data_IF_415298644687
#
_entry.id   IF_415298644687
#
_cell.length_a   1.000
_cell.length_b   1.000
_cell.length_c   1.000
_cell.angle_alpha   90.00
_cell.angle_beta   90.00
_cell.angle_gamma   90.00
#
_symmetry.space_group_name_H-M   'P 1'
#
loop_
_entity.id
_entity.type
_entity.pdbx_description
1 polymer ?
#
# COMPACT_ATOMS: atom_id res chain seq x y z
N UNK A 1 -39.64 27.48 -57.83
CA UNK A 1 -39.78 27.35 -56.31
C UNK A 1 -40.75 27.62 -55.23
N UNK A 2 -41.37 26.91 -55.14
CA UNK A 2 -42.87 27.40 -54.25
C UNK A 2 -42.78 28.21 -53.06
N UNK A 3 -43.55 29.45 -53.72
CA UNK A 3 -43.44 30.26 -52.29
C UNK A 3 -44.02 29.62 -51.37
N UNK A 4 -43.33 29.79 -50.09
CA UNK A 4 -43.67 29.08 -49.11
C UNK A 4 -44.89 30.42 -48.50
N UNK A 5 -45.88 30.12 -48.08
CA UNK A 5 -46.70 31.15 -47.13
C UNK A 5 -46.47 31.94 -46.01
N UNK A 6 -46.66 32.86 -45.90
CA UNK A 6 -46.07 33.62 -44.22
C UNK A 6 -46.63 32.78 -43.59
N UNK A 7 -47.14 31.92 -43.23
CA UNK A 7 -48.18 31.15 -42.04
C UNK A 7 -46.72 29.96 -41.85
N UNK A 8 -46.55 29.62 -43.40
CA UNK A 8 -45.27 28.45 -42.78
C UNK A 8 -43.81 28.80 -42.34
N UNK A 9 -43.89 30.00 -42.77
CA UNK A 9 -42.69 30.77 -42.16
C UNK A 9 -43.18 30.91 -40.48
N UNK A 10 -44.17 31.26 -40.41
CA UNK A 10 -43.94 31.68 -38.84
C UNK A 10 -44.65 30.93 -37.60
N UNK A 11 -44.49 29.14 -38.92
CA UNK A 11 -44.50 27.72 -37.73
C UNK A 11 -43.17 27.63 -37.73
N UNK A 12 -42.44 27.46 -38.58
CA UNK A 12 -40.90 27.57 -38.79
C UNK A 12 -40.29 28.33 -37.25
N UNK A 13 -40.35 29.47 -37.28
CA UNK A 13 -40.39 30.57 -35.92
C UNK A 13 -40.38 29.59 -34.80
N UNK A 14 -41.53 29.68 -34.92
CA UNK A 14 -42.19 28.74 -33.38
C UNK A 14 -41.63 27.67 -32.91
N UNK A 15 -40.93 26.85 -33.76
CA UNK A 15 -40.66 25.39 -33.67
C UNK A 15 -39.32 25.64 -33.27
N UNK A 16 -38.68 26.94 -34.14
CA UNK A 16 -37.48 26.75 -33.84
C UNK A 16 -37.00 27.25 -32.55
N UNK A 17 -37.56 28.27 -31.90
CA UNK A 17 -37.70 28.96 -30.63
C UNK A 17 -37.67 27.66 -29.78
N UNK A 18 -39.12 26.73 -29.51
CA UNK A 18 -38.90 25.95 -28.57
C UNK A 18 -38.15 24.58 -28.92
N UNK A 19 -37.12 24.52 -29.78
CA UNK A 19 -36.06 23.93 -29.73
C UNK A 19 -35.40 24.44 -28.94
N UNK A 20 -34.31 25.70 -29.46
CA UNK A 20 -33.49 26.50 -28.80
C UNK A 20 -33.92 26.29 -27.27
N UNK A 21 -35.02 26.80 -26.77
CA UNK A 21 -35.65 26.91 -24.99
C UNK A 21 -35.16 25.51 -24.75
N UNK A 22 -35.79 24.31 -25.45
CA UNK A 22 -35.97 22.86 -24.66
C UNK A 22 -34.22 22.79 -24.48
N UNK A 23 -33.48 22.92 -25.80
CA UNK A 23 -32.46 22.55 -25.23
C UNK A 23 -31.42 23.29 -24.05
N UNK A 24 -31.53 24.82 -23.92
CA UNK A 24 -31.08 25.55 -23.34
C UNK A 24 -31.29 25.16 -21.84
N UNK A 25 -32.88 24.65 -21.90
CA UNK A 25 -32.89 23.75 -20.61
C UNK A 25 -32.78 22.97 -20.29
N UNK A 26 -32.65 21.64 -20.87
CA UNK A 26 -31.46 20.35 -20.67
C UNK A 26 -30.32 20.63 -20.31
N UNK A 27 -29.22 21.69 -21.16
CA UNK A 27 -28.12 22.34 -20.63
C UNK A 27 -27.95 22.53 -19.29
N UNK A 28 -28.65 23.28 -18.84
CA UNK A 28 -28.90 24.05 -17.44
C UNK A 28 -28.72 22.54 -16.38
N UNK A 29 -29.94 21.77 -16.40
CA UNK A 29 -30.30 20.84 -15.56
C UNK A 29 -29.28 19.70 -15.37
N UNK A 30 -28.34 19.63 -16.52
CA UNK A 30 -27.33 19.14 -16.68
C UNK A 30 -25.89 19.70 -15.84
N UNK A 31 -26.08 20.78 -16.24
CA UNK A 31 -24.67 21.79 -15.36
C UNK A 31 -24.94 21.63 -14.03
N UNK A 32 -26.53 21.69 -13.16
CA UNK A 32 -26.65 22.21 -12.34
C UNK A 32 -26.50 20.64 -11.65
N UNK A 33 -26.25 19.89 -12.18
CA UNK A 33 -25.80 17.76 -11.24
C UNK A 33 -24.26 18.25 -11.28
N UNK A 34 -23.93 19.06 -11.91
CA UNK A 34 -22.23 19.39 -11.76
C UNK A 34 -21.88 20.25 -10.35
N UNK A 35 -22.98 20.22 -9.89
CA UNK A 35 -22.79 21.13 -8.40
C UNK A 35 -22.62 20.73 -7.06
N UNK A 36 -22.37 19.28 -7.29
CA UNK A 36 -22.22 18.54 -6.39
C UNK A 36 -20.76 18.09 -5.75
N UNK A 37 -19.59 18.74 -6.73
CA UNK A 37 -18.26 19.26 -6.92
C UNK A 37 -17.67 20.48 -6.33
N UNK A 38 -16.65 20.47 -5.64
CA UNK A 38 -16.47 21.63 -4.74
C UNK A 38 -15.28 22.54 -5.79
N UNK A 39 -15.62 22.39 -7.37
CA UNK A 39 -15.47 23.37 -8.52
C UNK A 39 -15.56 24.43 -8.10
N UNK A 40 -14.63 25.22 -7.79
CA UNK A 40 -14.51 26.85 -7.78
C UNK A 40 -13.43 27.09 -8.94
N UNK A 41 -14.49 28.06 -10.16
CA UNK A 41 -13.74 28.67 -11.11
C UNK A 41 -14.79 29.24 -12.00
N UNK A 42 -15.93 29.47 -11.87
CA UNK A 42 -16.63 29.97 -12.63
C UNK A 42 -16.51 31.79 -13.57
N UNK A 43 -15.99 30.91 -14.65
CA UNK A 43 -16.22 32.23 -15.51
C UNK A 43 -16.63 33.49 -15.29
N UNK A 44 -17.10 34.61 -14.88
CA UNK A 44 -17.45 35.89 -14.45
C UNK A 44 -16.85 36.82 -15.42
N UNK A 45 -17.39 36.52 -16.51
CA UNK A 45 -17.01 37.96 -17.30
C UNK A 45 -15.82 37.67 -18.95
N UNK A 46 -16.20 37.93 -19.56
CA UNK A 46 -15.75 37.87 -21.40
C UNK A 46 -14.11 37.45 -21.07
N UNK A 47 -13.69 36.51 -20.85
CA UNK A 47 -12.15 35.86 -20.83
C UNK A 47 -12.40 34.42 -21.25
N UNK A 48 -11.94 34.09 -22.33
CA UNK A 48 -12.15 32.64 -23.16
C UNK A 48 -11.77 31.51 -22.85
N UNK A 49 -10.79 31.77 -21.19
CA UNK A 49 -10.17 30.82 -20.07
C UNK A 49 -10.54 31.22 -19.08
N UNK A 50 -10.87 30.49 -18.29
CA UNK A 50 -10.74 30.78 -16.76
C UNK A 50 -9.61 29.76 -16.20
N UNK A 51 -8.79 30.29 -15.03
CA UNK A 51 -7.91 29.67 -14.44
C UNK A 51 -8.24 29.16 -13.31
N UNK A 52 -8.67 27.88 -13.41
CA UNK A 52 -8.46 26.74 -12.18
C UNK A 52 -7.44 26.04 -11.04
N UNK A 53 -7.45 26.61 -9.98
CA UNK A 53 -6.31 26.33 -9.29
C UNK A 53 -7.12 24.86 -8.16
N UNK A 54 -6.47 24.04 -8.81
CA UNK A 54 -6.43 22.70 -8.31
C UNK A 54 -5.52 22.72 -7.12
N UNK A 55 -5.70 22.78 -5.71
CA UNK A 55 -4.94 22.21 -4.97
C UNK A 55 -5.37 20.58 -4.13
N UNK A 56 -4.32 19.91 -4.42
CA UNK A 56 -4.28 18.49 -3.85
C UNK A 56 -4.12 19.04 -2.44
N UNK A 57 -5.02 18.74 -1.22
CA UNK A 57 -4.92 19.07 0.08
C UNK A 57 -4.74 18.07 0.76
N UNK A 58 -4.20 16.84 0.17
CA UNK A 58 -3.48 15.45 1.08
C UNK A 58 -3.06 14.74 -0.04
N UNK A 59 -1.87 13.93 -0.37
CA UNK A 59 -2.41 12.73 -1.20
C UNK A 59 -1.58 11.82 0.29
N UNK A 60 -1.79 10.39 -0.33
CA UNK A 60 -1.83 9.26 0.66
C UNK A 60 -1.32 8.48 -0.37
N UNK A 61 0.49 8.52 -0.56
CA UNK A 61 1.33 7.56 -0.85
C UNK A 61 1.99 6.84 -0.04
N UNK A 62 2.57 5.59 -0.11
CA UNK A 62 3.41 5.03 0.54
C UNK A 62 3.96 3.98 -0.56
N UNK A 63 5.56 3.94 -0.03
CA UNK A 63 6.41 3.16 -1.04
C UNK A 63 6.80 1.94 -0.36
N UNK A 64 7.58 0.65 -0.90
CA UNK A 64 7.91 -0.31 -0.24
C UNK A 64 9.20 -0.61 -1.16
N UNK A 65 9.85 -1.04 -1.02
CA UNK A 65 11.41 -1.31 -1.20
C UNK A 65 11.82 -2.62 -0.92
N UNK A 66 12.91 -2.91 -1.64
CA UNK A 66 13.96 -4.18 -1.66
C UNK A 66 12.96 -5.67 -1.71
N UNK A 67 13.35 -6.75 -1.97
CA UNK A 67 12.73 -8.39 -1.13
C UNK A 67 13.71 -9.16 -0.71
N UNK A 68 13.70 -9.76 -0.31
CA UNK A 68 14.42 -10.52 0.91
C UNK A 68 14.57 -12.17 0.52
N UNK A 69 15.92 -12.19 0.06
CA UNK A 69 16.03 -13.71 -0.69
C UNK A 69 17.62 -14.35 0.36
N UNK A 70 17.04 -15.06 1.24
CA UNK A 70 17.88 -16.27 1.89
C UNK A 70 18.96 -16.75 1.00
N UNK A 71 18.72 -16.94 -0.30
CA UNK A 71 19.52 -17.59 -0.91
C UNK A 71 19.48 -19.63 -0.78
N UNK A 72 20.61 -19.87 -1.10
CA UNK A 72 20.23 -21.90 -0.82
C UNK A 72 21.14 -21.93 0.05
N UNK A 73 20.82 -23.18 0.77
CA UNK A 73 21.30 -23.88 1.41
C UNK A 73 20.97 -25.24 2.14
N UNK A 74 21.16 -25.77 3.12
CA UNK A 74 20.51 -26.66 3.72
C UNK A 74 20.56 -27.22 5.27
N UNK A 75 19.84 -27.90 5.74
CA UNK A 75 19.61 -27.98 7.52
C UNK A 75 20.73 -28.97 7.58
N UNK A 76 21.73 -29.08 8.00
CA UNK A 76 22.63 -30.59 8.56
C UNK A 76 21.68 -31.02 10.06
N UNK A 77 21.31 -32.17 9.71
CA UNK A 77 20.34 -32.90 10.83
C UNK A 77 21.12 -33.64 11.79
N UNK A 78 22.35 -33.55 11.20
CA UNK A 78 23.34 -34.11 12.49
C UNK A 78 24.14 -33.31 13.43
N UNK A 79 24.11 -31.58 12.97
CA UNK A 79 24.51 -30.81 13.73
C UNK A 79 23.07 -30.61 14.71
N UNK A 80 22.13 -29.84 14.60
CA UNK A 80 20.92 -29.65 14.72
C UNK A 80 19.42 -30.19 14.29
N UNK A 81 18.16 -29.57 14.63
CA UNK A 81 17.09 -29.85 14.03
C UNK A 81 16.50 -28.63 13.04
N UNK A 82 17.00 -27.37 13.15
CA UNK A 82 16.00 -26.42 12.51
C UNK A 82 17.89 -25.07 12.24
N UNK A 83 17.18 -24.45 11.18
CA UNK A 83 18.44 -23.84 10.83
C UNK A 83 17.11 -22.19 11.11
N UNK A 84 17.87 -21.46 11.63
CA UNK A 84 17.01 -19.98 11.77
C UNK A 84 17.72 -19.04 11.06
N UNK A 85 17.08 -18.54 9.89
CA UNK A 85 17.28 -16.99 8.58
C UNK A 85 16.66 -16.07 9.43
N UNK A 86 17.60 -14.93 9.56
CA UNK A 86 17.16 -13.82 9.89
C UNK A 86 17.57 -12.21 9.10
N UNK A 87 16.72 -11.63 8.15
CA UNK A 87 17.01 -10.48 7.57
C UNK A 87 18.09 -9.85 8.15
N UNK A 88 17.78 -9.09 10.12
CA UNK A 88 18.43 -8.56 10.22
C UNK A 88 19.67 -8.36 10.92
N UNK A 89 20.45 -9.67 10.31
CA UNK A 89 21.45 -10.05 10.80
C UNK A 89 23.04 -9.60 9.80
N UNK A 90 23.35 -8.42 10.20
CA UNK A 90 24.90 -7.86 9.47
C UNK A 90 25.70 -8.48 8.90
N UNK A 91 25.81 -9.72 9.61
CA UNK A 91 27.15 -10.77 9.06
C UNK A 91 26.57 -11.62 10.31
N UNK A 92 25.90 -12.82 9.09
CA UNK A 92 26.39 -14.27 9.47
C UNK A 92 25.57 -15.31 8.88
N UNK A 93 25.92 -16.60 8.47
CA UNK A 93 25.31 -17.74 8.76
C UNK A 93 24.19 -17.49 9.52
N UNK A 94 22.98 -18.34 9.26
CA UNK A 94 21.74 -18.51 10.38
C UNK A 94 22.49 -18.77 11.88
N UNK A 95 21.58 -18.88 12.73
CA UNK A 95 22.17 -18.19 14.08
C UNK A 95 21.95 -19.34 14.57
N UNK A 96 21.87 -20.57 14.27
CA UNK A 96 21.97 -21.79 14.90
C UNK A 96 23.49 -22.77 14.33
N UNK A 97 23.93 -21.97 13.42
CA UNK A 97 24.82 -23.34 12.31
C UNK A 97 24.70 -24.70 11.96
N UNK A 98 23.38 -24.59 11.94
CA UNK A 98 22.81 -26.17 11.66
C UNK A 98 23.17 -26.45 10.11
N UNK A 99 23.33 -25.67 9.59
CA UNK A 99 23.02 -26.02 8.00
C UNK A 99 24.11 -24.55 7.10
N UNK A 100 23.92 -24.39 6.17
CA UNK A 100 24.88 -23.97 5.14
C UNK A 100 24.78 -22.62 4.28
N UNK A 101 23.40 -21.96 4.65
CA UNK A 101 23.27 -20.73 4.42
C UNK A 101 24.41 -19.36 4.55
N UNK A 102 24.75 -18.90 3.77
CA UNK A 102 25.30 -17.36 3.40
C UNK A 102 24.85 -16.37 3.15
N UNK A 103 24.42 -15.20 3.71
CA UNK A 103 24.28 -13.94 2.94
C UNK A 103 25.37 -13.08 3.64
N UNK A 104 25.28 -11.97 3.15
CA UNK A 104 26.13 -11.21 2.83
C UNK A 104 25.91 -9.65 3.50
N UNK A 105 24.78 -9.63 3.81
CA UNK A 105 24.48 -8.06 3.54
C UNK A 105 22.68 -7.98 4.87
N UNK A 106 22.59 -7.34 5.61
CA UNK A 106 21.31 -6.57 5.99
C UNK A 106 20.38 -7.31 4.86
N UNK A 107 18.72 -7.25 4.89
CA UNK A 107 18.00 -7.62 4.26
C UNK A 107 16.42 -6.82 4.67
N UNK A 108 15.84 -5.71 4.21
CA UNK A 108 14.16 -5.55 4.91
C UNK A 108 13.37 -5.16 4.00
N UNK A 109 12.89 -5.43 4.56
CA UNK A 109 11.58 -4.02 3.28
C UNK A 109 11.70 -2.79 3.72
N UNK A 110 12.39 -1.81 3.45
CA UNK A 110 11.86 -0.55 3.53
C UNK A 110 10.68 0.06 3.31
N UNK A 111 10.02 0.32 4.09
CA UNK A 111 8.67 1.29 3.53
C UNK A 111 8.68 2.76 4.16
N UNK A 112 8.28 3.17 3.22
CA UNK A 112 8.33 4.91 3.42
C UNK A 112 7.22 5.45 3.22
N UNK A 113 6.90 6.75 3.88
CA UNK A 113 5.52 7.44 3.14
C UNK A 113 5.44 9.12 2.93
N UNK A 114 5.82 8.40 1.78
CA UNK A 114 6.49 10.27 0.93
C UNK A 114 4.89 10.82 0.85
N UNK A 115 3.84 10.66 1.34
CA UNK A 115 2.74 11.03 1.14
C UNK A 115 2.78 12.39 2.03
N UNK A 116 1.53 13.00 2.31
CA UNK A 116 0.90 14.40 3.27
C UNK A 116 0.34 13.95 4.50
N UNK A 117 -0.03 12.48 4.73
CA UNK A 117 -0.96 12.44 6.12
C UNK A 117 0.08 11.13 6.83
N UNK A 118 -0.17 10.92 7.98
CA UNK A 118 0.19 9.71 8.90
C UNK A 118 -1.03 8.32 8.22
N UNK A 119 0.31 7.59 8.29
CA UNK A 119 -0.31 5.96 7.38
C UNK A 119 -0.61 4.68 8.95
N UNK A 120 -1.57 4.41 8.87
CA UNK A 120 -1.66 3.02 9.59
C UNK A 120 -1.08 1.98 8.44
N UNK A 121 -0.38 1.45 8.74
CA UNK A 121 0.47 0.04 7.97
C UNK A 121 -0.12 -1.47 8.56
N UNK A 122 -0.55 -1.97 7.63
CA UNK A 122 -0.41 -3.36 7.90
C UNK A 122 -0.13 -4.60 7.10
N UNK A 123 0.27 -5.62 7.99
CA UNK A 123 1.11 -6.36 7.39
C UNK A 123 0.16 -7.75 7.27
N UNK A 124 0.02 -8.49 5.91
CA UNK A 124 -0.16 -9.96 5.22
C UNK A 124 0.96 -10.62 4.79
N UNK A 125 0.64 -11.81 4.85
CA UNK A 125 1.52 -12.79 4.19
C UNK A 125 0.58 -13.93 3.32
N UNK A 126 0.45 -14.41 2.38
CA UNK A 126 0.01 -15.43 1.67
C UNK A 126 0.43 -17.13 2.30
N UNK A 127 1.44 -16.93 2.63
CA UNK A 127 1.99 -18.07 3.85
C UNK A 127 1.82 -17.99 5.39
N UNK A 128 1.70 -18.73 6.12
CA UNK A 128 2.44 -19.17 7.47
C UNK A 128 3.17 -20.06 7.12
N UNK A 129 4.40 -20.47 8.49
CA UNK A 129 5.39 -21.23 8.66
C UNK A 129 5.47 -22.75 7.87
N UNK A 130 4.19 -23.19 8.76
CA UNK A 130 4.16 -24.77 7.70
C UNK A 130 3.57 -24.67 6.38
N UNK A 131 3.01 -23.37 5.86
CA UNK A 131 2.85 -23.47 4.42
C UNK A 131 4.25 -23.21 3.27
N UNK A 132 5.03 -22.12 4.11
CA UNK A 132 6.50 -21.93 3.54
C UNK A 132 7.31 -22.57 3.14
N UNK A 133 7.53 -23.54 4.64
CA UNK A 133 8.35 -24.73 4.72
C UNK A 133 7.78 -25.89 4.47
N UNK A 134 7.02 -26.40 4.06
CA UNK A 134 6.30 -27.52 4.12
C UNK A 134 6.55 -28.52 5.47
N UNK A 135 6.42 -27.97 6.41
CA UNK A 135 6.83 -29.01 7.58
C UNK A 135 6.71 -28.10 9.07
N UNK A 136 6.26 -29.15 9.74
CA UNK A 136 6.03 -29.15 11.22
C UNK A 136 6.93 -28.78 12.02
N UNK A 137 6.70 -27.71 13.36
CA UNK A 137 8.07 -27.15 13.89
C UNK A 137 8.68 -25.95 13.19
N UNK A 138 8.30 -25.21 12.08
CA UNK A 138 8.61 -24.17 11.19
C UNK A 138 8.25 -22.97 11.95
N UNK A 139 9.08 -21.86 11.82
CA UNK A 139 8.68 -20.32 12.07
C UNK A 139 8.92 -19.68 10.98
N UNK A 140 7.79 -18.53 10.83
CA UNK A 140 7.99 -17.64 9.75
C UNK A 140 7.01 -16.27 9.93
N UNK A 141 7.92 -15.04 10.22
CA UNK A 141 7.97 -14.12 11.22
C UNK A 141 8.20 -12.59 10.67
N UNK A 142 8.01 -11.69 11.24
CA UNK A 142 8.19 -10.10 10.84
C UNK A 142 8.73 -9.70 12.15
N UNK A 143 9.88 -8.39 12.02
CA UNK A 143 10.08 -7.74 13.26
C UNK A 143 10.18 -6.25 12.74
N UNK A 144 10.49 -5.69 13.55
CA UNK A 144 10.30 -4.17 12.82
C UNK A 144 11.69 -3.51 13.87
N UNK A 145 12.67 -2.41 12.96
CA UNK A 145 12.99 -1.50 13.62
C UNK A 145 13.11 -0.28 12.30
N UNK A 146 13.71 0.88 12.54
CA UNK A 146 13.86 1.81 12.48
C UNK A 146 15.23 2.25 11.57
N UNK A 147 15.02 2.83 10.23
CA UNK A 147 16.23 3.29 9.53
C UNK A 147 17.10 4.57 10.03
N UNK A 148 15.96 5.97 10.38
CA UNK A 148 16.43 6.45 10.89
C UNK A 148 16.72 7.36 12.40
N UNK A 149 17.93 8.04 13.25
CA UNK A 149 18.03 7.96 14.20
C UNK A 149 16.59 7.93 15.30
N UNK A 150 16.56 6.91 16.45
CA UNK A 150 15.88 6.73 17.38
C UNK A 150 15.14 5.31 17.19
N UNK A 151 14.85 4.80 18.32
CA UNK A 151 14.07 3.40 17.68
C UNK A 151 12.69 3.91 17.64
N UNK A 152 12.20 3.07 16.41
CA UNK A 152 10.79 3.48 16.37
C UNK A 152 9.76 4.64 16.76
N UNK A 153 10.04 5.59 17.84
CA UNK A 153 9.61 5.94 18.59
C UNK A 153 9.62 7.53 18.11
N UNK A 154 9.78 8.07 16.45
CA UNK A 154 9.73 9.40 15.66
C UNK A 154 8.78 8.39 14.73
N UNK A 155 8.97 7.52 14.23
CA UNK A 155 9.18 6.95 12.83
C UNK A 155 7.57 6.09 13.02
N UNK A 156 6.96 5.60 13.91
CA UNK A 156 5.26 4.82 13.80
C UNK A 156 5.08 5.64 15.82
N UNK A 157 4.36 6.23 15.57
CA UNK A 157 3.06 6.47 16.40
C UNK A 157 2.19 5.68 16.95
N UNK A 158 1.87 5.22 18.22
CA UNK A 158 0.61 4.59 18.95
C UNK A 158 0.86 3.00 19.02
N UNK A 159 2.04 2.76 18.38
CA UNK A 159 2.10 0.97 18.00
C UNK A 159 3.21 0.75 19.23
N UNK A 160 2.57 -0.43 20.05
CA UNK A 160 4.03 -0.82 20.95
C UNK A 160 5.03 -1.86 19.55
N UNK A 161 6.30 -1.55 20.02
CA UNK A 161 7.32 -1.57 19.33
C UNK A 161 7.71 -3.64 18.81
N UNK A 162 7.20 -4.08 18.08
CA UNK A 162 7.23 -5.08 17.37
C UNK A 162 8.75 -5.64 17.56
N UNK A 163 9.77 -4.93 17.63
CA UNK A 163 11.09 -5.48 17.84
C UNK A 163 11.20 -6.79 18.36
N UNK A 164 9.88 -8.01 19.23
CA UNK A 164 10.06 -9.29 18.91
C UNK A 164 9.21 -9.82 17.66
N UNK A 165 10.10 -10.58 17.11
CA UNK A 165 9.69 -11.50 16.07
C UNK A 165 8.18 -11.80 16.59
N UNK A 166 7.30 -11.76 15.16
CA UNK A 166 5.66 -11.80 15.38
C UNK A 166 5.11 -12.68 14.28
N UNK A 167 4.79 -13.77 14.21
CA UNK A 167 4.46 -14.94 13.36
C UNK A 167 3.25 -14.41 12.57
N UNK A 168 3.53 -14.52 10.97
CA UNK A 168 2.33 -14.55 10.25
C UNK A 168 1.45 -15.70 10.35
N UNK A 169 0.29 -14.46 10.40
CA UNK A 169 -1.00 -15.85 9.89
C UNK A 169 -0.98 -15.46 8.56
N UNK A 170 -2.04 -16.83 8.03
CA UNK A 170 -2.27 -16.93 6.56
C UNK A 170 -3.01 -15.53 6.04
N UNK A 171 -3.55 -15.93 4.92
CA UNK A 171 -4.59 -15.33 3.98
C UNK A 171 -5.30 -13.74 4.96
N UNK A 172 -5.61 -12.61 4.10
CA UNK A 172 -7.09 -11.70 4.88
C UNK A 172 -8.20 -12.27 4.92
N UNK A 173 -8.31 -13.40 4.71
CA UNK A 173 -10.00 -13.87 4.47
C UNK A 173 -10.18 -14.80 6.21
N UNK A 174 -10.00 -14.77 7.37
CA UNK A 174 -9.85 -15.22 8.12
C UNK A 174 -9.64 -14.27 9.04
N UNK A 175 -10.71 -14.25 9.97
CA UNK A 175 -10.95 -13.01 10.82
C UNK A 175 -9.54 -12.95 11.62
N UNK A 176 -9.25 -11.52 11.70
CA UNK A 176 -8.13 -10.72 12.98
C UNK A 176 -7.11 -11.33 12.20
N UNK A 177 -6.93 -10.81 11.14
CA UNK A 177 -5.43 -11.30 10.41
C UNK A 177 -4.55 -10.27 9.41
N UNK A 178 -5.10 -8.81 9.76
CA UNK A 178 -4.35 -7.73 9.63
C UNK A 178 -3.50 -7.30 10.77
N UNK A 179 -2.01 -7.45 10.72
CA UNK A 179 -1.26 -7.53 11.91
C UNK A 179 -0.90 -6.30 11.49
N UNK A 180 -0.79 -4.98 12.10
CA UNK A 180 -0.49 -3.59 12.41
C UNK A 180 0.88 -3.79 12.60
N UNK A 181 1.23 -3.24 11.52
CA UNK A 181 2.98 -2.86 11.61
C UNK A 181 3.33 -1.29 12.19
N UNK A 182 2.81 -0.75 11.55
CA UNK A 182 2.35 0.86 12.23
C UNK A 182 1.33 1.29 12.41
N UNK A 183 0.85 2.23 13.63
CA UNK A 183 -0.37 2.67 13.99
C UNK A 183 -0.29 4.13 12.89
N UNK A 184 0.51 4.69 13.39
CA UNK A 184 1.20 6.07 12.43
C UNK A 184 2.42 6.50 11.82
N UNK A 185 2.58 5.73 10.62
CA UNK A 185 3.50 5.86 10.16
C UNK A 185 3.57 7.67 9.60
N UNK A 186 4.34 8.23 10.40
CA UNK A 186 4.36 9.63 9.97
C UNK A 186 4.95 10.02 8.65
N UNK A 187 4.24 11.43 8.11
CA UNK A 187 5.06 11.61 6.43
C UNK A 187 6.20 13.05 6.32
N UNK A 188 6.43 13.25 7.73
CA UNK A 188 7.76 14.17 8.07
C UNK A 188 9.45 13.52 7.90
N UNK A 189 10.25 13.80 7.07
CA UNK A 189 11.24 13.55 6.34
C UNK A 189 11.97 12.76 6.87
N UNK A 190 12.05 13.03 8.76
CA UNK A 190 12.82 12.53 9.39
C UNK A 190 12.36 11.08 10.26
N UNK A 191 11.47 10.82 9.48
CA UNK A 191 10.05 9.82 10.94
C UNK A 191 9.44 9.03 9.52
N UNK A 192 9.56 9.08 8.39
CA UNK A 192 8.61 8.41 7.66
C UNK A 192 9.13 7.00 7.17
N UNK A 193 10.06 6.88 7.52
CA UNK A 193 10.73 5.44 6.98
C UNK A 193 11.00 4.32 8.60
N UNK A 194 10.74 2.74 8.11
CA UNK A 194 10.54 2.05 8.81
C UNK A 194 10.81 0.71 7.72
N UNK A 195 11.49 -0.19 8.54
CA UNK A 195 12.11 -1.45 8.41
C UNK A 195 12.22 -2.67 8.89
N UNK A 196 11.21 -3.62 7.61
CA UNK A 196 10.65 -4.92 8.38
C UNK A 196 11.52 -5.87 8.03
N UNK A 197 11.58 -6.76 8.91
CA UNK A 197 12.59 -8.00 8.89
C UNK A 197 12.02 -8.61 8.88
N UNK A 198 12.36 -9.94 8.18
CA UNK A 198 11.65 -11.44 8.68
C UNK A 198 12.85 -12.25 9.31
N UNK A 199 12.25 -13.50 9.81
CA UNK A 199 12.63 -14.24 10.24
C UNK A 199 12.18 -15.61 9.88
N UNK A 200 12.90 -16.44 9.44
CA UNK A 200 12.26 -17.93 8.96
C UNK A 200 13.00 -19.20 9.72
N UNK A 201 12.31 -20.36 10.49
CA UNK A 201 13.10 -20.82 11.15
C UNK A 201 12.66 -22.14 10.19
N UNK A 202 13.63 -22.90 9.55
CA UNK A 202 13.30 -24.36 8.63
C UNK A 202 14.06 -25.45 9.27
N UNK A 203 13.02 -26.42 9.85
CA UNK A 203 13.64 -27.57 10.05
C UNK A 203 14.00 -28.82 9.31
N UNK A 204 14.43 -29.62 9.69
CA UNK A 204 15.55 -30.65 9.36
C UNK A 204 14.32 -31.64 8.50
N UNK A 205 13.31 -31.20 9.02
CA UNK A 205 12.43 -32.35 8.17
C UNK A 205 11.44 -31.64 6.71
N UNK A 206 12.10 -30.18 6.76
CA UNK A 206 11.30 -29.29 5.40
C UNK A 206 11.77 -30.02 3.93
N UNK A 207 10.76 -29.99 3.72
CA UNK A 207 10.88 -31.07 1.88
C UNK A 207 12.04 -30.66 1.43
N UNK A 208 13.14 -30.51 0.79
CA UNK A 208 13.89 -29.76 -0.82
C UNK A 208 13.19 -29.46 -1.44
N UNK A 209 13.90 -27.78 -2.10
CA UNK A 209 13.29 -27.46 -3.40
C UNK A 209 13.06 -25.55 -2.57
N UNK A 210 12.97 -24.94 -4.09
CA UNK A 210 12.47 -23.95 -3.57
C UNK A 210 11.21 -23.26 -2.90
N UNK A 211 11.20 -22.23 -2.19
CA UNK A 211 10.06 -21.69 -1.40
C UNK A 211 10.22 -20.08 -1.32
N UNK A 212 8.88 -19.83 -1.64
CA UNK A 212 8.61 -18.18 -1.86
C UNK A 212 7.24 -18.04 -1.03
N UNK A 213 7.25 -16.79 -0.22
CA UNK A 213 5.84 -16.27 -0.32
C UNK A 213 5.97 -14.19 -0.56
N UNK A 214 4.49 -13.88 -0.86
CA UNK A 214 3.89 -12.82 -1.21
C UNK A 214 4.03 -12.08 0.37
N UNK A 215 4.89 -10.99 0.49
CA UNK A 215 4.11 -10.48 1.68
C UNK A 215 3.27 -8.97 1.38
N UNK A 216 2.13 -8.66 2.17
CA UNK A 216 1.53 -7.31 1.54
C UNK A 216 1.69 -6.13 2.47
N UNK A 217 1.67 -5.28 2.09
CA UNK A 217 1.57 -4.17 3.17
C UNK A 217 0.50 -2.85 2.01
N UNK A 218 -0.69 -2.72 3.60
CA UNK A 218 -1.29 -2.19 3.01
C UNK A 218 -1.54 -0.62 4.09
N UNK A 219 -1.39 0.06 3.46
CA UNK A 219 -1.19 1.58 4.46
C UNK A 219 -2.39 2.40 3.90
N UNK A 220 -3.45 2.75 5.16
CA UNK A 220 -4.19 3.71 5.16
C UNK A 220 -4.42 4.79 6.37
N UNK A 221 -4.91 5.73 5.86
CA UNK A 221 -4.68 7.31 6.25
C UNK A 221 -5.30 6.73 8.11
N UNK A 222 -4.23 7.03 9.12
CA UNK A 222 -4.50 6.92 10.21
C UNK A 222 -5.55 7.84 10.70
N UNK A 223 -6.38 7.73 11.69
CA UNK A 223 -7.45 8.04 11.79
C UNK A 223 -6.96 8.93 13.57
N UNK A 224 -7.49 10.38 13.01
CA UNK A 224 -7.31 11.00 14.27
C UNK A 224 -7.49 10.95 15.58
#
# INVERSE_FOLDING_TARGET
MNEMSNKALMLLLVVAIVVSLGGTFISLSKLASVKTLPLTGFVISNVSTGYVNLSVLSAVSFSVANNIDFGSGYVNGTVGDNAVLESNLSSSSETNGTGSWTWSSLKYFLLENDGTKDLNINITSDKNASNLTKAANSEFGFAMSSWENSPLAGACNGTTKTTAWTEFLMRASDVGRNQTVCSSLQYANVNDTINVSIRVVIPNNARAGAVSANITFTGEVAGN
#
